data_IF_670307277572
#
_entry.id   IF_670307277572
#
_cell.length_a   1.000
_cell.length_b   1.000
_cell.length_c   1.000
_cell.angle_alpha   90.00
_cell.angle_beta   90.00
_cell.angle_gamma   90.00
#
_symmetry.space_group_name_H-M   'P 1'
#
loop_
_entity.id
_entity.type
_entity.pdbx_description
1 polymer ?
#
# COMPACT_ATOMS: atom_id res chain seq x y z
N UNK A 1 -32.35 12.70 16.72
CA UNK A 1 -32.08 12.90 14.70
C UNK A 1 -30.44 12.93 15.61
N UNK A 2 -29.95 11.77 14.84
CA UNK A 2 -28.98 11.20 14.59
C UNK A 2 -27.90 12.33 13.85
N UNK A 3 -26.63 12.36 14.56
CA UNK A 3 -25.34 13.10 13.61
C UNK A 3 -24.44 11.82 13.28
N UNK A 4 -24.84 11.43 12.25
CA UNK A 4 -23.82 10.84 11.53
C UNK A 4 -22.38 11.30 11.35
N UNK A 5 -21.04 10.73 11.91
CA UNK A 5 -19.96 11.17 11.51
C UNK A 5 -19.46 10.39 10.88
N UNK A 6 -19.15 10.78 9.61
CA UNK A 6 -18.62 10.26 8.14
C UNK A 6 -17.17 10.42 8.46
N UNK A 7 -16.60 9.46 8.78
CA UNK A 7 -15.09 8.81 8.52
C UNK A 7 -14.68 8.94 7.59
N UNK A 8 -13.77 10.01 6.99
CA UNK A 8 -13.18 10.65 5.79
C UNK A 8 -12.10 9.66 5.74
N UNK A 9 -11.93 8.37 5.23
CA UNK A 9 -10.34 7.70 4.84
C UNK A 9 -9.42 8.45 3.86
N UNK A 10 -8.79 9.61 4.27
CA UNK A 10 -7.92 10.01 2.76
C UNK A 10 -6.93 8.89 2.53
N UNK A 11 -6.77 8.29 1.91
CA UNK A 11 -6.01 7.99 0.93
C UNK A 11 -5.16 9.02 0.49
N UNK A 12 -4.19 9.59 0.66
CA UNK A 12 -3.20 10.73 0.01
C UNK A 12 -2.40 9.41 -0.53
N UNK A 13 -2.44 9.09 -1.43
CA UNK A 13 -1.43 8.57 -2.76
C UNK A 13 -0.71 10.17 -3.43
N UNK A 14 -0.36 10.71 -2.59
CA UNK A 14 0.75 11.52 -3.08
C UNK A 14 2.45 11.58 -2.44
N UNK A 15 3.70 11.52 -2.95
CA UNK A 15 4.83 11.11 -2.20
C UNK A 15 5.15 12.89 -2.65
N UNK A 16 4.60 13.31 -1.70
CA UNK A 16 4.90 14.46 -0.81
C UNK A 16 5.79 13.95 0.40
N UNK A 17 7.41 13.93 -0.36
CA UNK A 17 8.37 13.75 0.93
C UNK A 17 8.18 15.15 1.47
N UNK A 18 7.14 14.69 2.48
CA UNK A 18 7.97 16.29 3.89
C UNK A 18 8.63 15.84 4.05
N UNK A 19 9.75 16.70 4.28
CA UNK A 19 10.76 16.74 5.18
C UNK A 19 10.54 16.49 6.19
N UNK A 20 11.96 15.37 6.86
CA UNK A 20 11.95 15.20 8.19
C UNK A 20 11.76 16.47 9.32
N UNK A 21 11.66 17.15 9.13
CA UNK A 21 11.63 18.48 9.54
C UNK A 21 10.39 19.23 9.72
N UNK A 22 9.25 18.63 8.59
CA UNK A 22 7.96 19.35 8.48
C UNK A 22 7.75 18.47 9.35
N UNK A 23 7.56 16.97 9.34
CA UNK A 23 7.14 15.95 9.54
C UNK A 23 7.10 16.05 11.64
N UNK A 24 8.63 16.72 11.90
CA UNK A 24 8.83 17.30 12.74
C UNK A 24 8.50 18.20 13.85
N UNK A 25 7.75 19.51 13.24
CA UNK A 25 7.19 20.38 13.35
C UNK A 25 5.67 20.12 13.69
N UNK A 26 5.26 19.38 12.30
CA UNK A 26 3.88 19.34 13.02
C UNK A 26 3.31 18.12 13.84
N UNK A 27 4.83 17.21 14.38
CA UNK A 27 4.04 16.12 15.74
C UNK A 27 3.87 14.66 15.68
N UNK A 28 3.97 14.65 13.65
CA UNK A 28 3.53 13.12 13.63
C UNK A 28 4.62 11.69 13.80
N UNK A 29 5.89 12.47 14.46
CA UNK A 29 6.76 11.62 14.72
C UNK A 29 6.83 11.21 15.80
N UNK A 30 6.75 9.75 16.41
CA UNK A 30 6.62 10.14 18.44
C UNK A 30 8.13 9.34 18.52
N UNK A 31 8.34 8.38 17.30
CA UNK A 31 9.82 8.05 17.90
C UNK A 31 11.05 8.17 16.97
N UNK A 32 12.49 8.55 17.21
CA UNK A 32 13.06 8.60 16.00
C UNK A 32 14.35 7.73 16.39
N UNK A 33 15.27 7.30 15.33
CA UNK A 33 16.13 6.51 15.60
C UNK A 33 17.74 7.58 15.73
N UNK A 34 17.96 7.40 16.69
CA UNK A 34 19.24 8.89 17.24
C UNK A 34 20.32 8.36 16.24
N UNK A 35 21.29 9.05 15.95
CA UNK A 35 22.89 8.95 15.12
C UNK A 35 23.76 7.83 15.51
N UNK A 36 22.98 7.14 17.16
CA UNK A 36 23.52 5.93 17.61
C UNK A 36 22.70 4.65 17.66
N UNK A 37 21.66 4.96 16.48
CA UNK A 37 21.02 3.61 16.55
C UNK A 37 19.85 3.45 17.39
N UNK A 38 19.62 4.52 18.54
CA UNK A 38 18.95 4.06 19.51
C UNK A 38 17.59 4.48 19.22
N UNK A 39 16.72 3.71 19.17
CA UNK A 39 14.94 4.36 19.76
C UNK A 39 14.46 5.54 20.71
N UNK A 40 14.90 6.56 20.19
CA UNK A 40 14.03 7.79 21.37
C UNK A 40 12.43 7.87 21.34
N UNK A 41 11.99 7.87 21.82
CA UNK A 41 10.77 8.94 22.36
C UNK A 41 10.61 10.01 21.96
N UNK A 42 10.48 10.70 20.59
CA UNK A 42 10.08 12.22 20.60
C UNK A 42 9.16 12.69 21.42
N UNK A 43 9.01 13.64 22.34
CA UNK A 43 7.45 13.51 23.41
C UNK A 43 7.02 14.59 22.47
N UNK A 44 5.84 14.11 21.65
CA UNK A 44 4.72 15.96 21.41
C UNK A 44 3.33 14.98 22.42
N UNK A 45 2.59 16.06 23.36
CA UNK A 45 1.41 16.07 23.65
C UNK A 45 0.45 15.03 23.69
N UNK A 46 0.85 15.07 25.42
CA UNK A 46 -0.25 15.11 26.15
C UNK A 46 -1.44 13.92 26.28
N UNK A 47 -1.41 12.93 25.63
CA UNK A 47 -2.30 11.85 26.01
C UNK A 47 -1.21 9.96 25.60
N UNK A 48 -1.33 9.48 26.28
CA UNK A 48 -0.59 8.00 26.04
C UNK A 48 -1.46 7.39 24.73
N UNK A 49 -0.30 6.85 24.31
CA UNK A 49 -0.71 5.95 23.33
C UNK A 49 -1.69 4.81 23.36
N UNK A 50 -2.61 4.33 22.67
CA UNK A 50 -2.58 2.56 22.84
C UNK A 50 -2.08 1.96 22.65
N UNK A 51 -1.83 0.40 23.39
CA UNK A 51 -0.86 -0.48 22.90
C UNK A 51 -1.19 -0.63 21.50
N UNK A 52 -1.82 -0.75 20.75
CA UNK A 52 -2.19 -1.10 19.60
C UNK A 52 -1.74 0.08 18.48
N UNK A 53 -1.97 1.24 18.68
CA UNK A 53 -1.17 2.52 18.22
C UNK A 53 0.15 2.14 18.29
N UNK A 54 1.03 1.55 19.51
CA UNK A 54 2.55 1.67 19.50
C UNK A 54 2.95 0.50 18.80
N UNK A 55 2.30 -0.69 18.53
CA UNK A 55 2.41 -1.60 17.94
C UNK A 55 2.18 -1.38 16.10
N UNK A 56 1.44 -0.79 15.95
CA UNK A 56 1.08 -0.15 14.86
C UNK A 56 2.39 0.41 14.43
N UNK A 57 3.02 1.05 15.19
CA UNK A 57 4.11 2.06 14.30
C UNK A 57 5.42 1.12 14.29
N UNK A 58 5.12 0.10 15.44
CA UNK A 58 6.71 -0.84 14.85
C UNK A 58 6.66 -1.72 13.78
N UNK A 59 5.26 -1.66 13.89
CA UNK A 59 5.16 -2.15 12.08
C UNK A 59 5.07 -1.55 11.15
N UNK A 60 4.83 -0.16 11.10
CA UNK A 60 5.14 0.76 9.76
C UNK A 60 6.51 0.90 9.50
N UNK A 61 7.38 0.89 10.92
CA UNK A 61 8.75 0.59 10.64
C UNK A 61 9.45 -0.33 10.06
N UNK A 62 8.86 -1.71 10.82
CA UNK A 62 9.35 -2.83 10.03
C UNK A 62 8.92 -2.65 8.22
N UNK A 63 7.95 -2.19 7.81
CA UNK A 63 7.57 -2.34 6.43
C UNK A 63 8.36 -1.52 5.71
N UNK A 64 8.94 -0.17 6.48
CA UNK A 64 10.14 1.06 6.15
C UNK A 64 11.02 0.02 5.64
N UNK A 65 11.37 -0.69 6.86
CA UNK A 65 13.24 -1.26 6.25
C UNK A 65 12.94 -3.00 5.87
N UNK A 66 11.78 -2.94 4.80
CA UNK A 66 11.52 -4.34 4.14
C UNK A 66 11.62 -3.51 2.94
N UNK A 67 11.67 -4.91 1.78
CA UNK A 67 11.35 -4.90 0.19
C UNK A 67 10.28 -4.20 0.16
N UNK A 68 9.95 -3.35 -1.33
CA UNK A 68 8.54 -2.70 -1.83
C UNK A 68 7.97 -4.11 -1.83
N UNK A 69 6.64 -4.56 -0.73
CA UNK A 69 6.14 -5.47 -1.68
C UNK A 69 4.63 -4.79 -1.17
N UNK A 70 3.85 -4.27 -1.55
CA UNK A 70 2.68 -3.57 -1.54
C UNK A 70 1.32 -5.03 -0.62
N UNK A 71 1.29 -5.84 -2.14
CA UNK A 71 0.08 -6.99 -1.61
C UNK A 71 0.70 -8.07 -0.39
N UNK A 72 1.99 -7.94 0.17
CA UNK A 72 2.47 -8.36 1.35
C UNK A 72 2.18 -7.49 2.17
N UNK A 73 2.24 -6.22 1.98
CA UNK A 73 2.60 -5.15 3.40
C UNK A 73 1.09 -5.07 3.49
N UNK A 74 -0.04 -4.82 2.53
CA UNK A 74 -1.44 -4.94 3.25
C UNK A 74 -1.77 -6.29 4.01
N UNK A 75 -1.68 -7.36 3.31
CA UNK A 75 -2.00 -8.16 4.27
C UNK A 75 -1.28 -8.78 5.62
N UNK A 76 -0.01 -7.91 6.00
CA UNK A 76 0.41 -7.92 6.96
C UNK A 76 -0.12 -6.82 7.80
N UNK A 77 -0.86 -5.58 7.50
CA UNK A 77 -1.46 -4.44 8.20
C UNK A 77 -3.04 -5.66 8.29
N UNK A 78 -3.34 -5.82 7.45
CA UNK A 78 -4.84 -6.31 7.50
C UNK A 78 -4.69 -7.86 8.81
N UNK A 79 -3.93 -8.45 8.75
CA UNK A 79 -3.91 -9.69 9.65
C UNK A 79 -3.07 -8.76 11.31
N UNK A 80 -2.67 -8.32 11.30
CA UNK A 80 -2.57 -7.50 12.71
C UNK A 80 -3.23 -6.89 13.02
N UNK A 81 -4.25 -6.06 11.98
CA UNK A 81 -4.88 -5.18 13.10
C UNK A 81 -6.05 -5.91 13.19
N UNK A 82 -6.26 -7.33 12.32
CA UNK A 82 -7.82 -8.20 13.05
C UNK A 82 -7.03 -8.54 14.02
N UNK A 83 -6.04 -9.47 14.34
CA UNK A 83 -4.82 -9.81 15.93
C UNK A 83 -5.69 -8.84 16.74
N UNK A 84 -5.38 -7.71 17.09
CA UNK A 84 -5.67 -7.33 17.52
C UNK A 84 -6.98 -6.59 18.16
N UNK A 85 -7.75 -6.33 17.14
CA UNK A 85 -9.57 -6.76 17.36
C UNK A 85 -9.15 -7.74 18.13
N UNK A 86 -9.20 -9.30 17.44
CA UNK A 86 -9.74 -10.75 18.07
C UNK A 86 -9.22 -10.32 19.54
N UNK A 87 -8.16 -9.70 20.19
CA UNK A 87 -7.68 -9.76 21.33
C UNK A 87 -8.15 -8.56 22.10
N UNK A 88 -9.10 -7.41 21.38
CA UNK A 88 -9.73 -6.51 22.34
C UNK A 88 -11.34 -7.00 22.22
N UNK A 89 -11.64 -8.20 21.48
CA UNK A 89 -12.93 -8.26 21.37
C UNK A 89 -13.62 -9.41 22.20
N UNK A 90 -12.33 -10.15 22.30
CA UNK A 90 -12.43 -11.64 23.49
C UNK A 90 -12.61 -10.88 24.72
N UNK A 91 -12.83 -9.62 25.28
CA UNK A 91 -13.08 -8.92 26.21
C UNK A 91 -14.72 -8.28 26.05
N UNK A 92 -15.30 -8.30 25.12
CA UNK A 92 -15.92 -7.23 24.57
C UNK A 92 -17.44 -8.52 25.09
N UNK A 93 -18.64 -7.89 25.37
CA UNK A 93 -19.28 -9.14 25.25
C UNK A 93 -20.40 -9.35 24.13
N UNK A 94 -19.92 -8.67 22.83
CA UNK A 94 -20.49 -8.57 21.97
C UNK A 94 -20.12 -8.46 20.81
N UNK A 95 -19.10 -7.61 20.55
CA UNK A 95 -17.75 -7.71 19.23
C UNK A 95 -17.77 -8.83 18.88
N UNK A 96 -17.83 -9.44 17.26
CA UNK A 96 -17.57 -10.34 17.25
C UNK A 96 -15.93 -9.93 16.12
N UNK A 97 -15.21 -11.51 16.48
CA UNK A 97 -14.23 -11.50 16.14
C UNK A 97 -13.77 -12.25 14.64
N UNK A 98 -12.75 -11.90 14.18
CA UNK A 98 -12.09 -12.11 12.62
C UNK A 98 -11.61 -13.49 12.57
N UNK A 99 -10.54 -13.70 12.93
CA UNK A 99 -10.07 -14.94 12.49
C UNK A 99 -10.06 -16.02 14.08
N UNK A 100 -10.16 -15.53 15.36
CA UNK A 100 -9.65 -16.35 16.09
C UNK A 100 -11.50 -16.00 17.35
N UNK A 101 -12.13 -17.03 17.29
CA UNK A 101 -13.35 -16.38 18.11
C UNK A 101 -13.38 -17.35 19.47
N UNK A 102 -12.68 -16.44 20.19
CA UNK A 102 -12.72 -16.81 22.22
C UNK A 102 -13.14 -15.92 22.52
N UNK A 103 -13.95 -16.13 24.01
CA UNK A 103 -14.33 -14.77 24.80
C UNK A 103 -13.67 -15.48 25.89
N UNK A 104 -13.40 -13.88 26.79
CA UNK A 104 -12.36 -14.26 27.98
C UNK A 104 -13.42 -13.33 29.09
N UNK A 105 -12.29 -13.89 30.16
CA UNK A 105 -13.42 -12.45 31.53
C UNK A 105 -12.01 -11.92 32.47
N UNK A 106 -11.99 -10.84 33.21
CA UNK A 106 -10.53 -10.61 33.54
C UNK A 106 -11.21 -9.30 34.61
N UNK A 107 -10.70 -9.34 35.91
CA UNK A 107 -10.86 -8.71 36.70
C UNK A 107 -10.10 -6.82 35.95
N UNK A 108 -9.29 -6.79 35.39
CA UNK A 108 -9.00 -5.76 35.12
C UNK A 108 -9.05 -5.77 33.33
N UNK A 109 -10.10 -5.68 32.57
CA UNK A 109 -9.95 -5.88 30.99
C UNK A 109 -9.10 -4.92 30.43
N UNK A 110 -8.79 -3.99 30.62
CA UNK A 110 -8.35 -2.79 29.82
C UNK A 110 -7.05 -3.65 29.94
N UNK A 111 -5.77 -3.91 31.14
CA UNK A 111 -4.82 -4.69 31.18
C UNK A 111 -4.46 -5.99 30.30
N UNK A 112 -5.70 -6.69 30.36
CA UNK A 112 -5.59 -7.90 29.54
C UNK A 112 -5.64 -7.87 28.27
N UNK A 113 -6.46 -6.61 27.87
CA UNK A 113 -6.73 -6.87 26.14
C UNK A 113 -5.20 -5.95 25.68
N UNK A 114 -4.49 -5.26 26.83
CA UNK A 114 -3.05 -4.52 26.59
C UNK A 114 -2.08 -5.77 26.30
N UNK A 115 -2.04 -6.68 27.36
CA UNK A 115 -1.05 -7.77 27.25
C UNK A 115 -1.76 -8.56 25.96
N UNK A 116 -2.70 -9.03 26.02
CA UNK A 116 -2.82 -10.54 24.92
C UNK A 116 -2.65 -9.20 23.08
N UNK A 117 -3.05 -8.51 23.09
CA UNK A 117 -2.46 -7.49 21.67
C UNK A 117 -0.66 -7.59 22.14
N UNK A 118 -0.15 -7.21 22.59
CA UNK A 118 1.26 -7.41 22.87
C UNK A 118 1.78 -8.90 22.11
N UNK A 119 1.26 -10.07 23.04
CA UNK A 119 1.72 -11.44 22.70
C UNK A 119 0.84 -11.30 21.74
N UNK A 120 0.28 -10.94 21.00
CA UNK A 120 -0.75 -11.54 19.49
C UNK A 120 0.56 -11.09 18.44
N UNK A 121 0.70 -9.33 18.65
CA UNK A 121 1.49 -8.51 17.53
C UNK A 121 3.03 -8.78 17.65
N UNK A 122 3.36 -9.47 18.77
CA UNK A 122 5.20 -10.03 19.11
C UNK A 122 5.67 -11.49 18.19
N UNK A 123 4.57 -12.41 18.11
CA UNK A 123 4.15 -13.61 17.72
C UNK A 123 4.36 -13.23 16.19
N UNK A 124 3.32 -12.76 15.86
CA UNK A 124 2.92 -12.61 14.19
C UNK A 124 4.61 -11.68 13.69
N UNK A 125 4.51 -10.09 14.11
CA UNK A 125 5.54 -9.78 13.43
C UNK A 125 7.10 -10.12 13.86
N UNK A 126 7.32 -11.41 14.82
CA UNK A 126 8.84 -11.66 14.71
C UNK A 126 8.63 -12.75 13.49
N UNK A 127 7.65 -13.71 13.34
CA UNK A 127 7.04 -14.57 12.46
C UNK A 127 7.14 -13.87 10.68
N UNK A 128 6.51 -12.76 10.47
CA UNK A 128 6.71 -12.35 9.66
C UNK A 128 8.05 -11.71 9.01
N UNK A 129 8.76 -10.93 10.21
CA UNK A 129 10.40 -10.00 9.25
C UNK A 129 11.59 -10.86 9.80
N UNK A 130 11.07 -12.33 10.70
CA UNK A 130 12.57 -13.05 10.24
C UNK A 130 13.30 -13.39 9.11
N UNK A 131 12.61 -13.46 7.99
CA UNK A 131 12.88 -13.54 7.04
C UNK A 131 13.17 -12.21 5.75
N UNK A 132 13.27 -10.71 6.63
CA UNK A 132 12.81 -9.63 5.71
C UNK A 132 14.42 -9.14 5.96
N UNK A 133 14.56 -8.55 4.68
CA UNK A 133 16.25 -7.83 4.49
C UNK A 133 16.39 -6.72 5.53
N UNK A 134 15.49 -6.10 6.01
CA UNK A 134 15.46 -5.48 7.43
C UNK A 134 15.58 -6.35 8.91
N UNK A 135 15.55 -7.72 8.97
CA UNK A 135 15.55 -8.14 10.22
C UNK A 135 16.35 -7.69 11.23
N UNK A 136 17.89 -7.64 10.66
CA UNK A 136 18.47 -6.98 11.47
C UNK A 136 18.22 -5.71 12.37
N UNK A 137 17.64 -4.87 11.78
CA UNK A 137 16.83 -3.49 12.44
C UNK A 137 15.81 -3.88 13.41
N UNK A 138 14.53 -4.62 12.27
CA UNK A 138 13.02 -4.91 12.40
C UNK A 138 13.19 -5.86 13.88
N UNK A 139 13.66 -6.67 13.99
CA UNK A 139 13.69 -7.89 14.95
C UNK A 139 13.94 -7.29 16.56
N UNK A 140 15.28 -6.31 16.96
CA UNK A 140 15.32 -5.90 17.98
C UNK A 140 14.28 -4.64 17.85
N UNK A 141 13.45 -3.72 17.69
CA UNK A 141 12.24 -3.52 17.21
C UNK A 141 10.92 -3.47 18.19
N UNK A 142 10.96 -4.79 17.38
CA UNK A 142 10.05 -5.49 18.03
C UNK A 142 10.20 -6.38 19.57
N UNK A 143 11.08 -6.66 20.02
CA UNK A 143 11.94 -6.81 20.86
C UNK A 143 11.69 -5.68 22.17
N UNK A 144 12.11 -4.58 21.51
CA UNK A 144 11.97 -3.31 22.51
C UNK A 144 10.74 -2.91 22.70
N UNK A 145 9.81 -3.33 21.87
CA UNK A 145 8.10 -2.71 22.32
C UNK A 145 7.51 -3.97 23.20
N UNK A 146 8.19 -4.69 23.44
CA UNK A 146 7.80 -5.84 24.04
C UNK A 146 8.01 -5.56 25.90
N UNK A 147 6.82 -5.33 26.66
CA UNK A 147 6.97 -4.85 27.87
C UNK A 147 7.04 -6.15 28.73
N UNK A 148 6.78 -7.39 28.31
CA UNK A 148 5.90 -8.51 28.81
C UNK A 148 7.44 -10.02 28.61
N UNK A 149 7.02 -10.94 29.59
CA UNK A 149 8.33 -12.40 28.84
C UNK A 149 7.91 -12.42 27.80
N UNK A 150 8.90 -12.22 26.79
CA UNK A 150 8.90 -13.40 25.57
C UNK A 150 9.18 -14.85 25.78
N UNK A 151 9.37 -14.98 26.75
CA UNK A 151 9.43 -16.75 26.58
C UNK A 151 8.33 -17.12 27.27
N UNK A 152 6.83 -16.58 27.66
CA UNK A 152 5.75 -17.15 27.57
C UNK A 152 5.31 -17.49 26.26
N UNK A 153 5.21 -18.54 25.80
CA UNK A 153 4.93 -19.47 24.39
C UNK A 153 3.66 -20.06 24.67
N UNK A 154 2.98 -20.72 26.29
CA UNK A 154 2.01 -21.18 26.19
C UNK A 154 0.87 -20.83 25.46
N UNK A 155 -0.01 -21.80 24.72
CA UNK A 155 -1.52 -22.02 24.38
C UNK A 155 -2.31 -22.22 25.45
N UNK A 156 -2.02 -22.49 26.29
CA UNK A 156 -3.11 -23.28 27.59
C UNK A 156 -3.18 -22.35 28.37
N UNK A 157 -4.61 -22.39 28.90
CA UNK A 157 -5.11 -21.79 30.09
C UNK A 157 -5.69 -20.07 29.40
N UNK A 158 -6.20 -19.73 30.42
CA UNK A 158 -7.30 -18.53 30.16
C UNK A 158 -6.35 -17.05 30.82
N UNK A 159 -4.85 -17.25 30.54
CA UNK A 159 -4.39 -15.49 30.72
C UNK A 159 -4.04 -15.24 29.44
N UNK A 160 -4.18 -13.62 29.37
CA UNK A 160 -3.98 -12.69 28.25
C UNK A 160 -2.82 -13.34 27.67
N UNK A 161 -1.59 -13.46 28.00
CA UNK A 161 -0.79 -13.79 26.91
C UNK A 161 -1.11 -15.48 26.44
N UNK A 162 -1.17 -16.28 26.80
CA UNK A 162 -2.08 -17.18 26.63
C UNK A 162 -3.51 -17.26 24.91
N UNK A 163 -4.06 -16.08 25.89
CA UNK A 163 -4.96 -15.61 24.55
C UNK A 163 -4.45 -15.12 23.46
N UNK A 164 -3.43 -13.98 23.32
CA UNK A 164 -2.78 -13.22 22.47
C UNK A 164 -1.56 -14.43 21.37
N UNK A 165 -0.82 -15.46 22.21
CA UNK A 165 -0.09 -16.58 21.62
C UNK A 165 -1.09 -17.42 20.91
N UNK A 166 -2.23 -17.95 21.13
CA UNK A 166 -3.63 -18.61 20.39
C UNK A 166 -3.61 -17.82 19.00
N UNK A 167 -4.26 -16.49 19.21
CA UNK A 167 -4.65 -15.46 18.31
C UNK A 167 -3.68 -15.61 17.21
N UNK A 168 -2.02 -15.25 17.28
CA UNK A 168 -1.20 -15.35 16.18
C UNK A 168 -1.16 -16.60 15.82
N UNK A 169 -0.73 -18.00 16.58
CA UNK A 169 -0.70 -19.14 15.95
C UNK A 169 -1.89 -18.85 14.83
N UNK A 170 -3.22 -18.81 15.30
CA UNK A 170 -4.07 -19.21 14.39
C UNK A 170 -4.36 -18.25 13.17
N UNK A 171 -3.79 -16.92 13.04
CA UNK A 171 -3.18 -16.36 12.39
C UNK A 171 -2.17 -16.57 11.11
N UNK A 172 -0.89 -16.95 11.82
CA UNK A 172 -0.21 -18.02 11.37
C UNK A 172 -0.57 -18.73 10.68
N UNK A 173 -0.98 -19.37 11.06
CA UNK A 173 -1.88 -21.31 10.34
C UNK A 173 -2.91 -20.63 9.50
N UNK A 174 -3.38 -19.78 9.13
CA UNK A 174 -3.91 -19.36 8.18
C UNK A 174 -3.82 -18.64 6.86
N UNK A 175 -2.29 -18.00 7.20
CA UNK A 175 -1.86 -17.25 6.23
C UNK A 175 -0.66 -18.36 5.90
N UNK A 176 -0.66 -19.74 6.39
CA UNK A 176 -0.13 -20.89 5.65
C UNK A 176 -1.02 -21.35 4.42
N UNK A 177 -2.13 -20.68 4.49
CA UNK A 177 -2.89 -22.12 3.11
C UNK A 177 -4.02 -20.69 2.54
N UNK A 178 -3.52 -19.92 2.93
CA UNK A 178 -4.67 -18.42 2.17
C UNK A 178 -4.18 -18.29 1.01
N UNK A 179 -3.02 -18.90 0.09
CA UNK A 179 -2.76 -18.91 -1.44
C UNK A 179 -1.39 -17.91 -1.39
N UNK A 180 -1.04 -17.13 -0.41
CA UNK A 180 -0.17 -16.03 -0.62
C UNK A 180 1.19 -16.09 -0.88
N UNK A 181 1.13 -17.67 -0.69
CA UNK A 181 2.87 -18.84 -0.78
C UNK A 181 3.48 -17.96 0.15
N UNK A 182 3.67 -17.54 1.34
CA UNK A 182 4.13 -17.23 1.98
C UNK A 182 5.76 -17.85 2.62
N UNK A 183 5.39 -19.20 2.75
CA UNK A 183 6.62 -20.17 2.95
C UNK A 183 7.91 -19.97 1.91
N UNK A 184 7.12 -19.49 0.13
CA UNK A 184 8.51 -19.26 -0.24
C UNK A 184 8.82 -18.10 -1.39
N UNK A 185 8.41 -17.29 -0.10
CA UNK A 185 8.96 -16.08 -0.44
C UNK A 185 7.85 -15.36 -1.20
N UNK A 186 6.61 -15.68 -1.45
CA UNK A 186 5.60 -14.90 -2.40
C UNK A 186 5.85 -15.19 -3.51
N UNK A 187 6.86 -16.38 -3.89
CA UNK A 187 6.98 -16.54 -5.06
C UNK A 187 5.57 -17.06 -5.89
N UNK A 188 5.62 -16.41 -7.28
CA UNK A 188 5.03 -16.66 -8.46
C UNK A 188 5.04 -18.33 -9.40
N UNK A 189 3.70 -19.06 -9.21
CA UNK A 189 3.70 -20.61 -9.44
C UNK A 189 3.31 -20.54 -10.58
N UNK A 190 2.72 -19.71 -11.59
CA UNK A 190 2.02 -19.77 -12.82
C UNK A 190 1.72 -18.74 -13.58
N UNK A 191 2.20 -17.30 -13.00
CA UNK A 191 2.76 -16.46 -13.99
C UNK A 191 4.10 -16.32 -14.46
N UNK A 192 4.23 -16.80 -15.51
CA UNK A 192 5.31 -16.11 -16.48
C UNK A 192 5.19 -15.03 -17.73
N UNK A 193 6.47 -14.38 -17.78
CA UNK A 193 6.37 -13.45 -18.51
C UNK A 193 6.75 -14.14 -19.73
N UNK A 194 6.11 -13.27 -21.17
CA UNK A 194 5.96 -13.86 -22.37
C UNK A 194 7.03 -13.21 -22.74
N UNK A 195 7.09 -11.97 -22.87
CA UNK A 195 7.94 -11.14 -23.35
C UNK A 195 9.50 -11.34 -22.85
N UNK A 196 10.81 -11.00 -23.35
CA UNK A 196 11.97 -11.29 -23.59
C UNK A 196 12.27 -9.59 -22.28
N UNK A 197 13.10 -9.64 -21.05
CA UNK A 197 13.04 -8.49 -20.66
C UNK A 197 13.80 -7.01 -21.72
N UNK A 198 13.48 -5.74 -21.37
CA UNK A 198 13.23 -4.71 -22.38
C UNK A 198 14.74 -4.28 -21.70
N UNK A 199 15.77 -3.59 -22.43
CA UNK A 199 17.49 -2.90 -21.75
C UNK A 199 17.03 -1.89 -22.00
N UNK A 200 16.65 -0.95 -21.10
CA UNK A 200 15.84 0.60 -20.83
C UNK A 200 17.46 1.52 -21.92
N UNK A 201 18.74 0.99 -21.59
CA UNK A 201 19.68 1.33 -22.03
C UNK A 201 19.92 1.89 -23.14
N UNK A 202 19.03 0.78 -23.80
CA UNK A 202 19.34 1.04 -25.60
C UNK A 202 17.64 2.03 -26.44
N UNK A 203 17.43 2.43 -27.15
CA UNK A 203 16.97 2.97 -27.89
C UNK A 203 15.47 2.25 -28.12
N UNK A 204 14.49 2.15 -28.04
CA UNK A 204 13.38 1.19 -28.77
C UNK A 204 13.18 0.01 -27.93
N UNK A 205 12.16 -0.74 -28.66
CA UNK A 205 11.81 -2.14 -28.29
C UNK A 205 11.70 -3.06 -29.66
N UNK A 206 12.21 -3.02 -30.57
CA UNK A 206 12.35 -3.48 -31.69
C UNK A 206 12.07 -4.94 -31.61
N UNK A 207 12.08 -6.12 -30.27
CA UNK A 207 12.22 -7.31 -30.08
C UNK A 207 11.30 -7.72 -29.42
N UNK A 208 9.89 -6.57 -29.11
CA UNK A 208 8.77 -7.64 -28.38
C UNK A 208 8.43 -7.87 -28.82
N UNK A 209 8.21 -9.17 -28.80
CA UNK A 209 7.31 -10.98 -29.03
C UNK A 209 5.51 -10.87 -29.07
N UNK A 210 5.11 -10.14 -28.15
CA UNK A 210 3.68 -10.00 -28.05
C UNK A 210 3.71 -8.17 -26.92
N UNK A 211 3.19 -7.35 -27.88
CA UNK A 211 2.68 -6.10 -27.19
C UNK A 211 1.46 -6.13 -26.44
N UNK A 212 0.74 -7.02 -26.42
CA UNK A 212 -0.57 -7.27 -25.31
C UNK A 212 -0.36 -7.84 -24.38
N UNK A 213 1.15 -8.13 -24.11
CA UNK A 213 1.45 -8.80 -23.01
C UNK A 213 2.61 -8.20 -22.01
N UNK A 214 2.88 -8.25 -20.59
CA UNK A 214 3.73 -7.38 -19.84
C UNK A 214 4.87 -7.86 -20.36
N UNK A 215 6.20 -6.59 -20.35
CA UNK A 215 7.35 -6.71 -20.79
C UNK A 215 8.09 -6.68 -19.53
N UNK A 216 8.72 -7.33 -18.77
CA UNK A 216 9.82 -7.27 -18.09
C UNK A 216 10.79 -6.16 -18.23
N UNK A 217 11.71 -4.98 -17.25
CA UNK A 217 12.52 -4.28 -17.93
C UNK A 217 13.88 -5.00 -17.02
N UNK A 218 14.89 -4.98 -17.52
CA UNK A 218 16.37 -5.28 -17.30
C UNK A 218 17.21 -4.33 -16.79
N UNK A 219 17.24 -3.70 -15.87
CA UNK A 219 17.94 -3.00 -14.97
C UNK A 219 19.23 -3.03 -14.33
N UNK A 220 20.49 -2.09 -14.68
CA UNK A 220 21.47 -2.41 -14.46
C UNK A 220 21.26 -2.69 -12.78
N UNK A 221 21.26 -1.80 -12.44
CA UNK A 221 20.74 -1.36 -10.71
C UNK A 221 19.38 -0.53 -10.32
N UNK A 222 18.10 -1.01 -10.07
CA UNK A 222 17.49 -0.69 -9.06
C UNK A 222 17.30 -0.58 -7.32
N UNK A 223 16.69 0.63 -6.90
CA UNK A 223 16.29 0.73 -5.90
C UNK A 223 15.00 0.51 -5.30
N UNK A 224 14.76 -0.41 -4.85
CA UNK A 224 13.04 -0.23 -4.71
C UNK A 224 12.71 0.82 -3.72
N UNK A 225 11.01 1.39 -3.54
CA UNK A 225 10.98 1.96 -3.00
C UNK A 225 11.24 2.10 -2.02
N UNK A 226 11.72 1.09 -0.53
CA UNK A 226 12.10 1.30 0.78
C UNK A 226 13.52 1.40 0.75
N UNK A 227 14.16 1.84 -0.75
CA UNK A 227 15.67 2.08 -0.50
C UNK A 227 16.72 1.01 -0.60
N UNK A 228 15.73 -0.22 -0.99
CA UNK A 228 16.92 -1.36 -1.18
C UNK A 228 17.56 -2.03 -2.45
N UNK A 229 18.88 -1.95 -2.66
CA UNK A 229 19.65 -2.01 -3.77
C UNK A 229 19.05 -3.61 -4.10
N UNK A 230 18.39 -3.21 -5.45
CA UNK A 230 18.16 -4.89 -6.05
C UNK A 230 18.72 -5.25 -7.03
N UNK A 231 20.05 -6.24 -6.76
CA UNK A 231 21.03 -6.66 -8.17
C UNK A 231 20.95 -6.55 -9.53
N UNK A 232 21.51 -6.54 -9.93
CA UNK A 232 21.63 -6.66 -11.98
C UNK A 232 20.24 -7.73 -12.24
N UNK A 233 19.52 -7.40 -13.12
CA UNK A 233 18.74 -8.54 -13.88
C UNK A 233 17.21 -7.84 -14.14
N UNK A 234 16.29 -9.03 -14.58
CA UNK A 234 14.66 -8.34 -14.61
C UNK A 234 14.06 -8.56 -13.89
N UNK A 235 13.42 -7.73 -12.71
CA UNK A 235 12.27 -8.17 -11.88
C UNK A 235 11.06 -8.81 -12.47
N UNK A 236 10.69 -9.82 -11.60
CA UNK A 236 9.65 -10.45 -12.04
C UNK A 236 8.09 -9.79 -11.98
N UNK A 237 6.91 -10.13 -12.28
CA UNK A 237 6.24 -9.61 -12.21
C UNK A 237 5.72 -9.82 -10.71
N UNK A 238 5.54 -8.68 -9.86
CA UNK A 238 4.87 -8.45 -8.83
C UNK A 238 3.55 -9.20 -8.50
N UNK A 239 3.16 -10.91 -7.87
CA UNK A 239 2.09 -10.60 -7.10
C UNK A 239 0.64 -10.99 -8.58
N UNK A 240 1.16 -12.01 -9.33
CA UNK A 240 0.44 -11.52 -10.60
C UNK A 240 -1.01 -12.37 -10.29
N UNK A 241 -0.93 -13.32 -9.25
CA UNK A 241 -1.60 -14.72 -8.56
C UNK A 241 -2.58 -14.19 -7.45
N UNK A 242 -2.21 -12.91 -7.17
CA UNK A 242 -3.17 -12.35 -5.71
C UNK A 242 -4.30 -12.36 -5.54
N UNK A 243 -4.69 -12.27 -6.73
CA UNK A 243 -6.71 -12.51 -6.69
C UNK A 243 -7.08 -13.51 -5.54
N UNK A 244 -6.20 -14.53 -5.85
CA UNK A 244 -6.74 -15.74 -4.95
C UNK A 244 -6.50 -15.53 -3.49
N UNK A 245 -5.75 -14.58 -2.56
CA UNK A 245 -5.64 -14.45 -1.49
C UNK A 245 -6.76 -13.80 -0.97
N UNK A 246 -7.66 -14.47 -0.19
CA UNK A 246 -8.70 -13.90 0.05
C UNK A 246 -9.05 -12.06 0.74
N UNK A 247 -9.64 -11.77 0.49
CA UNK A 247 -9.71 -10.25 0.94
C UNK A 247 -10.34 -10.35 1.82
N UNK A 248 -10.50 -8.65 3.36
CA UNK A 248 -11.63 -8.71 4.06
C UNK A 248 -13.04 -8.27 4.10
N UNK A 249 -12.96 -7.92 2.66
CA UNK A 249 -14.53 -6.98 2.10
C UNK A 249 -15.32 -7.03 0.77
N UNK A 250 -14.20 -7.89 0.06
CA UNK A 250 -14.77 -8.21 -1.23
C UNK A 250 -15.97 -9.32 -1.02
N UNK A 251 -17.33 -9.11 -1.96
CA UNK A 251 -18.51 -9.83 -1.76
C UNK A 251 -17.82 -11.03 -3.16
N UNK A 252 -17.37 -12.37 -2.91
CA UNK A 252 -17.93 -13.13 -3.68
C UNK A 252 -18.54 -12.56 -5.24
N UNK A 253 -19.92 -12.00 -5.41
CA UNK A 253 -20.17 -11.38 -6.58
C UNK A 253 -19.45 -10.64 -7.41
N UNK A 254 -18.18 -10.05 -7.10
CA UNK A 254 -17.98 -9.00 -6.79
C UNK A 254 -16.28 -9.50 -7.79
N UNK A 255 -16.73 -11.06 -8.01
CA UNK A 255 -15.42 -11.42 -8.35
C UNK A 255 -15.38 -12.24 -9.94
N UNK A 256 -15.03 -11.74 -11.07
CA UNK A 256 -14.49 -12.05 -11.82
C UNK A 256 -13.41 -13.07 -12.49
N UNK A 257 -13.68 -14.35 -13.11
CA UNK A 257 -12.39 -15.44 -12.86
C UNK A 257 -12.25 -15.36 -14.29
N UNK A 258 -11.04 -15.21 -14.56
CA UNK A 258 -9.77 -15.41 -15.90
C UNK A 258 -9.28 -16.76 -16.13
N UNK A 259 -9.64 -17.48 -16.57
CA UNK A 259 -8.63 -18.42 -17.22
C UNK A 259 -7.36 -18.08 -17.68
N UNK A 260 -6.75 -18.63 -17.27
CA UNK A 260 -5.28 -18.63 -18.42
C UNK A 260 -4.41 -19.38 -18.21
N UNK A 261 -3.45 -20.03 -18.90
CA UNK A 261 -2.83 -21.35 -18.74
C UNK A 261 -2.73 -22.29 -17.57
N UNK A 262 -4.10 -22.56 -17.48
CA UNK A 262 -4.39 -23.14 -16.14
C UNK A 262 -4.56 -23.41 -14.88
N UNK A 263 -4.54 -21.33 -15.01
CA UNK A 263 -4.77 -21.02 -13.58
C UNK A 263 -6.02 -20.19 -13.67
N UNK A 264 -6.99 -20.16 -12.78
CA UNK A 264 -8.00 -19.32 -12.75
C UNK A 264 -7.50 -17.80 -11.85
N UNK A 265 -7.38 -17.05 -12.42
CA UNK A 265 -7.13 -15.43 -11.88
C UNK A 265 -8.46 -14.29 -11.44
N UNK A 266 -8.75 -14.90 -9.97
CA UNK A 266 -9.87 -14.11 -9.99
C UNK A 266 -9.09 -12.38 -9.83
N UNK A 267 -10.41 -11.73 -10.40
CA UNK A 267 -10.36 -9.59 -11.02
C UNK A 267 -11.71 -9.20 -9.99
N UNK A 268 -11.09 -8.56 -8.86
CA UNK A 268 -12.35 -7.86 -8.39
C UNK A 268 -12.65 -6.64 -8.65
N UNK A 269 -14.05 -6.92 -8.71
CA UNK A 269 -14.62 -5.38 -9.28
C UNK A 269 -14.22 -5.16 -10.93
N UNK A 270 -14.03 -6.60 -11.81
CA UNK A 270 -13.73 -6.47 -13.44
C UNK A 270 -14.09 -5.96 -14.06
N UNK A 271 -13.36 -4.44 -14.48
CA UNK A 271 -13.86 -3.40 -15.78
C UNK A 271 -13.67 -3.78 -16.81
N UNK A 272 -13.28 -5.08 -17.26
CA UNK A 272 -13.37 -5.78 -18.63
C UNK A 272 -11.95 -5.60 -18.91
N UNK A 273 -11.44 -6.51 -20.61
CA UNK A 273 -10.31 -6.42 -21.06
C UNK A 273 -9.80 -5.05 -21.28
N UNK A 274 -8.72 -4.91 -21.32
CA UNK A 274 -7.82 -3.25 -21.40
C UNK A 274 -7.62 -3.63 -23.29
N UNK A 275 -7.56 -2.34 -23.80
CA UNK A 275 -7.52 -2.25 -25.44
C UNK A 275 -5.82 -2.72 -25.83
N UNK A 276 -6.29 -3.72 -26.60
CA UNK A 276 -5.30 -4.47 -27.48
C UNK A 276 -4.74 -3.54 -28.86
N UNK A 277 -3.63 -4.02 -29.02
CA UNK A 277 -2.70 -3.76 -30.07
C UNK A 277 -3.30 -4.52 -31.21
N UNK A 278 -3.50 -4.37 -32.61
CA UNK A 278 -3.91 -5.01 -33.84
C UNK A 278 -5.33 -5.67 -33.10
N UNK A 279 -6.28 -5.44 -31.74
CA UNK A 279 -7.43 -6.51 -31.63
C UNK A 279 -8.28 -4.55 -31.59
N UNK A 280 -9.56 -5.49 -30.58
CA UNK A 280 -10.15 -4.72 -29.80
C UNK A 280 -9.88 -3.54 -29.03
N UNK A 281 -10.21 -2.08 -29.43
CA UNK A 281 -10.09 -0.70 -29.28
C UNK A 281 -8.17 -0.44 -29.52
N UNK A 282 -7.70 -0.80 -30.58
CA UNK A 282 -6.61 -0.23 -30.90
C UNK A 282 -5.93 1.08 -31.31
N UNK A 283 -6.95 1.88 -31.58
CA UNK A 283 -6.79 2.96 -31.73
C UNK A 283 -6.82 3.79 -30.39
N UNK A 284 -7.40 3.04 -29.37
CA UNK A 284 -7.17 3.53 -28.17
C UNK A 284 -6.03 3.07 -27.47
N UNK A 285 -5.29 1.80 -27.60
CA UNK A 285 -4.32 1.49 -27.38
C UNK A 285 -3.13 2.91 -28.15
N UNK A 286 -3.33 2.91 -29.46
CA UNK A 286 -2.00 3.32 -29.91
C UNK A 286 -2.02 4.96 -29.25
N UNK A 287 -3.34 5.68 -29.42
CA UNK A 287 -3.65 7.33 -28.78
C UNK A 287 -2.95 6.91 -27.06
N UNK A 288 -3.57 5.76 -26.86
CA UNK A 288 -2.86 6.38 -24.83
C UNK A 288 -1.31 6.01 -24.84
N UNK A 289 -0.47 5.26 -25.83
CA UNK A 289 1.05 5.15 -25.85
C UNK A 289 1.64 6.32 -26.62
N UNK A 290 0.59 6.83 -27.60
CA UNK A 290 1.20 7.94 -28.29
C UNK A 290 1.56 9.12 -27.48
N UNK A 291 0.15 9.23 -26.77
CA UNK A 291 0.22 10.42 -25.45
C UNK A 291 1.28 10.60 -24.73
N UNK A 292 1.50 9.49 -23.52
CA UNK A 292 3.25 8.94 -23.33
C UNK A 292 4.39 9.82 -24.11
N UNK A 293 3.99 9.80 -25.06
CA UNK A 293 5.43 10.27 -25.88
C UNK A 293 4.93 11.97 -25.78
N UNK A 294 3.87 12.42 -26.18
CA UNK A 294 4.03 13.73 -26.80
C UNK A 294 3.68 14.62 -25.28
N UNK A 295 2.95 13.59 -24.37
CA UNK A 295 3.36 14.21 -22.79
C UNK A 295 4.73 14.42 -22.03
N UNK A 296 5.37 13.64 -22.59
CA UNK A 296 6.97 13.51 -22.29
C UNK A 296 7.52 14.65 -22.71
N UNK A 297 7.21 15.38 -23.70
CA UNK A 297 7.70 16.36 -24.35
C UNK A 297 7.37 17.69 -23.90
N UNK A 298 6.42 17.67 -22.76
CA UNK A 298 5.94 18.78 -21.53
C UNK A 298 6.98 19.21 -20.55
N UNK A 299 8.02 17.48 -20.52
CA UNK A 299 8.95 17.72 -19.26
C UNK A 299 10.06 18.70 -19.57
N UNK A 300 10.57 19.30 -20.70
CA UNK A 300 11.38 20.22 -21.30
C UNK A 300 11.28 21.57 -20.39
N UNK A 301 12.24 21.73 -19.60
CA UNK A 301 12.11 23.23 -19.16
C UNK A 301 12.38 24.71 -19.78
N UNK A 302 12.53 24.44 -20.89
CA UNK A 302 13.12 24.93 -22.45
C UNK A 302 11.76 25.01 -22.98
N UNK A 303 10.54 24.43 -23.07
CA UNK A 303 9.23 24.55 -23.74
C UNK A 303 8.85 25.59 -23.84
N UNK A 304 9.21 26.95 -23.13
CA UNK A 304 8.70 28.34 -23.08
C UNK A 304 7.06 28.16 -22.90
N UNK A 305 6.39 27.37 -22.54
CA UNK A 305 5.02 27.64 -22.24
C UNK A 305 4.73 27.90 -20.57
N UNK A 306 3.64 28.56 -20.54
CA UNK A 306 3.51 28.67 -18.87
C UNK A 306 1.69 28.20 -18.40
N UNK A 307 1.57 27.80 -17.82
CA UNK A 307 0.14 27.33 -17.40
C UNK A 307 -0.36 27.76 -16.04
N UNK A 308 -1.51 27.92 -15.86
CA UNK A 308 -2.25 29.13 -14.60
C UNK A 308 -2.65 27.10 -13.80
N UNK A 309 -1.49 26.75 -12.61
CA UNK A 309 -2.00 25.62 -11.51
C UNK A 309 -2.94 26.40 -10.94
N UNK A 310 -3.28 27.15 -10.60
CA UNK A 310 -4.50 27.28 -9.41
C UNK A 310 -5.62 26.78 -9.51
N UNK A 311 -6.57 26.80 -8.39
CA UNK A 311 -8.07 26.12 -8.36
C UNK A 311 -9.16 26.69 -9.10
N UNK A 312 -8.53 28.01 -9.61
CA UNK A 312 -9.77 28.28 -10.36
C UNK A 312 -9.55 27.62 -12.44
N UNK A 313 -8.30 27.44 -12.40
CA UNK A 313 -8.28 26.44 -13.84
C UNK A 313 -7.86 24.72 -13.72
N UNK A 314 -7.44 24.47 -12.86
CA UNK A 314 -7.04 23.10 -12.51
C UNK A 314 -7.80 22.50 -11.46
N UNK A 315 -8.28 21.11 -12.09
CA UNK A 315 -9.53 20.29 -11.03
C UNK A 315 -10.74 20.27 -11.84
N UNK A 316 -11.83 19.88 -10.86
CA UNK A 316 -12.96 19.85 -11.22
C UNK A 316 -13.36 19.43 -12.92
N UNK A 317 -12.80 18.05 -12.94
CA UNK A 317 -13.03 17.23 -13.92
C UNK A 317 -14.21 16.26 -13.74
N UNK A 318 -15.33 16.29 -14.83
CA UNK A 318 -15.97 15.23 -14.48
C UNK A 318 -15.66 13.80 -15.07
N UNK A 319 -16.12 12.64 -14.01
CA UNK A 319 -15.79 11.46 -14.26
C UNK A 319 -16.17 11.02 -15.56
N UNK A 320 -14.79 10.91 -16.52
CA UNK A 320 -15.23 9.98 -17.88
C UNK A 320 -16.14 9.06 -17.91
N UNK A 321 -16.85 8.62 -19.32
CA UNK A 321 -17.24 7.68 -19.20
C UNK A 321 -16.20 6.78 -20.07
N UNK A 322 -16.25 5.57 -20.28
CA UNK A 322 -15.45 4.32 -20.82
C UNK A 322 -14.66 4.91 -22.27
N UNK A 323 -15.88 5.89 -22.80
CA UNK A 323 -15.49 6.07 -24.54
C UNK A 323 -15.78 6.95 -24.59
N UNK A 324 -14.96 7.92 -23.42
CA UNK A 324 -14.51 9.61 -23.30
C UNK A 324 -12.89 9.67 -23.58
N UNK A 325 -12.27 8.53 -23.72
CA UNK A 325 -10.74 8.77 -23.41
C UNK A 325 -9.94 9.53 -24.55
N UNK A 326 -10.78 9.52 -25.83
CA UNK A 326 -10.12 10.80 -26.68
C UNK A 326 -11.02 11.71 -26.45
N UNK A 327 -11.47 12.50 -25.74
CA UNK A 327 -11.98 13.54 -25.60
C UNK A 327 -11.63 14.37 -24.41
N UNK A 328 -11.59 13.14 -23.47
CA UNK A 328 -11.12 13.67 -21.83
C UNK A 328 -9.83 14.38 -21.48
N UNK A 329 -8.86 14.06 -22.51
CA UNK A 329 -7.42 14.70 -22.10
C UNK A 329 -7.11 15.24 -23.43
N UNK A 330 -6.58 16.64 -22.70
CA UNK A 330 -6.21 17.59 -24.09
C UNK A 330 -4.41 16.89 -24.35
N UNK A 331 -4.89 16.09 -25.77
CA UNK A 331 -3.54 15.19 -26.21
C UNK A 331 -1.96 16.18 -26.69
N UNK A 332 -2.50 17.41 -26.71
CA UNK A 332 -1.13 18.35 -27.70
C UNK A 332 -0.55 19.02 -26.06
N UNK A 333 -1.95 19.86 -25.55
CA UNK A 333 -1.65 20.56 -24.13
C UNK A 333 -1.25 20.66 -23.02
N UNK A 334 -1.58 19.18 -22.61
CA UNK A 334 -1.75 18.28 -21.61
C UNK A 334 -2.86 18.40 -20.49
N UNK A 335 -3.48 17.76 -19.53
CA UNK A 335 -4.36 18.37 -18.40
C UNK A 335 -5.66 17.42 -19.19
N UNK A 336 -6.68 17.74 -18.16
CA UNK A 336 -7.80 16.65 -18.58
C UNK A 336 -9.05 17.79 -19.09
N UNK A 337 -10.44 17.46 -18.59
CA UNK A 337 -11.50 18.36 -19.04
C UNK A 337 -12.05 19.14 -17.97
N UNK A 338 -11.28 19.38 -16.99
CA UNK A 338 -11.48 19.98 -15.96
C UNK A 338 -11.55 21.09 -16.21
N UNK A 339 -12.42 22.23 -14.96
CA UNK A 339 -12.73 23.90 -15.32
C UNK A 339 -12.22 24.51 -14.77
N UNK A 340 -11.68 24.02 -13.26
CA UNK A 340 -11.28 24.31 -12.32
C UNK A 340 -12.90 25.17 -11.36
N UNK A 341 -12.16 25.80 -10.17
CA UNK A 341 -13.18 26.07 -9.63
C UNK A 341 -13.15 27.81 -8.97
N UNK A 342 -13.94 28.55 -10.53
CA UNK A 342 -14.34 30.26 -9.93
C UNK A 342 -13.92 30.83 -8.74
N UNK A 343 -14.82 30.31 -8.01
CA UNK A 343 -14.77 30.89 -5.90
C UNK A 343 -13.96 30.39 -4.76
N UNK A 344 -13.20 30.20 -4.39
CA UNK A 344 -13.23 29.93 -3.29
C UNK A 344 -13.65 30.24 -2.27
N UNK A 345 -14.60 28.63 -1.58
CA UNK A 345 -15.81 28.56 -0.81
C UNK A 345 -15.47 28.96 0.68
N UNK A 346 -14.06 28.94 1.42
CA UNK A 346 -14.17 29.45 2.39
C UNK A 346 -13.81 30.99 2.25
N UNK A 347 -13.48 31.80 1.39
CA UNK A 347 -13.05 33.53 1.08
C UNK A 347 -14.53 34.21 0.39
N UNK A 348 -14.91 33.29 -0.52
CA UNK A 348 -16.03 33.91 -1.35
C UNK A 348 -15.54 34.48 -2.58
N UNK A 349 -14.48 34.83 -2.74
CA UNK A 349 -13.42 35.77 -3.76
C UNK A 349 -13.19 34.39 -4.57
N UNK A 350 -12.72 35.57 -5.98
CA UNK A 350 -11.73 34.74 -6.77
C UNK A 350 -10.43 33.92 -6.46
N UNK A 351 -10.02 32.49 -6.94
CA UNK A 351 -8.69 31.95 -6.61
C UNK A 351 -7.65 33.20 -7.80
N UNK A 352 -6.77 33.39 -7.08
CA UNK A 352 -5.75 34.49 -7.96
C UNK A 352 -4.90 33.35 -8.90
N UNK A 353 -4.62 33.67 -10.23
CA UNK A 353 -3.95 32.79 -10.86
C UNK A 353 -2.78 32.47 -10.49
N UNK A 354 -1.87 31.32 -10.30
CA UNK A 354 -0.83 30.72 -10.21
C UNK A 354 0.21 30.19 -11.70
N UNK A 355 0.63 31.12 -12.20
CA UNK A 355 1.32 31.10 -13.82
C UNK A 355 3.13 30.67 -13.32
N UNK A 356 3.13 29.34 -13.94
CA UNK A 356 4.42 28.51 -14.15
C UNK A 356 4.88 28.15 -15.12
N UNK A 357 6.17 28.11 -15.45
CA UNK A 357 6.05 27.53 -16.61
C UNK A 357 5.89 25.72 -16.54
N UNK A 358 5.11 25.49 -17.91
CA UNK A 358 4.56 24.06 -17.76
C UNK A 358 6.05 22.87 -17.88
N UNK A 359 6.88 22.80 -18.24
CA UNK A 359 8.22 22.22 -18.23
C UNK A 359 8.47 21.82 -16.38
N UNK A 360 8.50 23.11 -15.48
CA UNK A 360 8.48 23.14 -14.17
C UNK A 360 8.07 22.06 -13.51
N UNK A 361 5.94 22.67 -13.78
CA UNK A 361 5.25 21.94 -12.99
C UNK A 361 5.30 20.71 -13.97
N UNK A 362 5.25 19.94 -15.09
CA UNK A 362 5.33 18.50 -15.18
C UNK A 362 6.47 17.75 -14.29
N UNK A 363 7.54 17.91 -14.53
CA UNK A 363 8.70 17.37 -13.86
C UNK A 363 8.38 17.11 -12.30
#
# INVERSE_FOLDING_TARGET
MTRTATLGIALASGLMMASPALAQEAGYLYRTIDAEGVMRDLAPRGTAHSVAREWNEVLLEAIRHDKARPTVHARNLYHTSAAMWDAWAAYDDTADQVFHIERQTAGDVQAAREEAISYAMYRMMSHRFTGSVGAAVTLPLIEAQMTYDTGVTTLIGDTPAALGNRIADTIITYGASDGANEANDYENLWYTAVNDPLFPDFPGNPDISDPNRWQPLAIEFFVDQSGNPIPLGSLEFLSPEWGIVPGFAIDPGDITMHPREGFPYPVCHDPGPPPLFNGVGDDYYRWGNEMVVVWSSHLDPTDGVNIDISPNSFGNSPLPGVNDWATYYDFFNGGDSGTGWATNPVTGLPYPQQVVPRGDYAR
#
